data_IF_906269047322
#
_entry.id   IF_906269047322
#
_cell.length_a   1.000
_cell.length_b   1.000
_cell.length_c   1.000
_cell.angle_alpha   90.00
_cell.angle_beta   90.00
_cell.angle_gamma   90.00
#
_symmetry.space_group_name_H-M   'P 1'
#
loop_
_entity.id
_entity.type
_entity.pdbx_description
1 polymer ?
#
# COMPACT_ATOMS: atom_id res chain seq x y z
N UNK A 1 7.82 41.35 -90.95
CA UNK A 1 8.25 40.46 -91.02
C UNK A 1 9.71 39.91 -90.67
N UNK A 2 10.10 41.08 -89.25
CA UNK A 2 11.32 40.87 -88.96
C UNK A 2 11.41 40.08 -87.61
N UNK A 3 10.34 39.25 -87.04
CA UNK A 3 10.43 38.65 -86.15
C UNK A 3 10.74 37.28 -86.22
N UNK A 4 10.51 36.61 -87.58
CA UNK A 4 11.03 35.47 -88.18
C UNK A 4 12.57 34.91 -88.23
N UNK A 5 13.12 36.23 -88.74
CA UNK A 5 14.59 36.02 -89.03
C UNK A 5 15.06 36.12 -87.31
N UNK A 6 14.83 36.62 -86.73
CA UNK A 6 15.48 36.45 -85.50
C UNK A 6 15.12 35.29 -84.81
N UNK A 7 14.05 34.50 -84.95
CA UNK A 7 13.86 33.02 -84.35
C UNK A 7 14.55 32.18 -85.10
N UNK A 8 14.94 32.53 -86.82
CA UNK A 8 15.60 31.66 -87.13
C UNK A 8 17.44 31.18 -86.63
N UNK A 9 17.84 32.75 -86.33
CA UNK A 9 19.41 33.02 -86.08
C UNK A 9 19.19 32.58 -84.67
N UNK A 10 18.42 32.40 -84.02
CA UNK A 10 18.67 31.89 -82.47
C UNK A 10 18.60 30.45 -82.55
N UNK A 11 17.60 30.02 -83.55
CA UNK A 11 17.82 28.25 -83.62
C UNK A 11 19.22 27.46 -83.85
N UNK A 12 19.94 28.80 -85.08
CA UNK A 12 21.02 28.09 -85.52
C UNK A 12 22.40 27.79 -84.68
N UNK A 13 22.06 29.42 -83.80
CA UNK A 13 23.12 29.29 -82.62
C UNK A 13 23.48 28.45 -81.87
N UNK A 14 22.23 27.44 -81.81
CA UNK A 14 22.02 26.42 -80.29
C UNK A 14 22.54 25.53 -81.14
N UNK A 15 23.11 25.02 -82.48
CA UNK A 15 23.08 23.82 -83.54
C UNK A 15 24.14 24.07 -83.76
N UNK A 16 25.30 24.72 -83.49
CA UNK A 16 26.39 25.04 -84.04
C UNK A 16 27.78 25.14 -83.00
N UNK A 17 27.21 24.71 -81.45
CA UNK A 17 27.91 24.86 -80.60
C UNK A 17 28.93 23.17 -80.41
N UNK A 18 30.05 23.21 -81.67
CA UNK A 18 31.10 22.07 -80.81
C UNK A 18 30.75 21.01 -79.89
N UNK A 19 30.52 19.42 -81.01
CA UNK A 19 31.04 18.53 -80.20
C UNK A 19 32.42 18.27 -80.73
N UNK A 20 33.58 18.51 -79.73
CA UNK A 20 34.66 17.77 -79.90
C UNK A 20 35.49 18.35 -78.30
N UNK A 21 35.43 19.39 -77.78
CA UNK A 21 36.06 19.29 -76.19
C UNK A 21 35.31 18.79 -74.71
N UNK A 22 34.48 18.00 -75.15
CA UNK A 22 33.72 17.48 -73.56
C UNK A 22 34.43 15.75 -73.17
N UNK A 23 35.36 15.38 -73.92
CA UNK A 23 36.52 14.58 -73.79
C UNK A 23 37.16 14.47 -72.55
N UNK A 24 37.62 15.28 -72.70
CA UNK A 24 39.05 16.13 -71.04
C UNK A 24 38.39 16.78 -70.06
N UNK A 25 37.64 17.44 -70.34
CA UNK A 25 36.82 17.91 -68.79
C UNK A 25 36.17 16.87 -68.33
N UNK A 26 35.42 15.97 -68.69
CA UNK A 26 34.64 15.28 -67.59
C UNK A 26 36.08 14.67 -66.84
N UNK A 27 37.64 14.21 -67.25
CA UNK A 27 38.33 13.62 -66.62
C UNK A 27 38.50 14.86 -65.23
N UNK A 28 39.07 15.96 -65.89
CA UNK A 28 38.89 16.84 -65.02
C UNK A 28 38.44 16.48 -63.52
N UNK A 29 36.93 17.31 -64.16
CA UNK A 29 36.11 17.25 -63.02
C UNK A 29 36.25 16.29 -62.15
N UNK A 30 36.22 14.52 -62.76
CA UNK A 30 36.44 13.90 -61.66
C UNK A 30 37.78 13.85 -60.95
N UNK A 31 38.73 14.40 -61.29
CA UNK A 31 39.85 14.20 -60.16
C UNK A 31 39.54 15.52 -59.32
N UNK A 32 39.17 16.73 -59.58
CA UNK A 32 38.84 17.83 -58.65
C UNK A 32 37.64 17.41 -57.89
N UNK A 33 36.25 16.77 -58.55
CA UNK A 33 35.73 16.42 -57.79
C UNK A 33 36.03 15.53 -56.23
N UNK A 34 36.88 14.51 -56.94
CA UNK A 34 37.84 13.51 -56.20
C UNK A 34 38.66 14.26 -54.74
N UNK A 35 39.44 15.24 -55.73
CA UNK A 35 40.30 15.91 -54.49
C UNK A 35 38.99 17.00 -53.48
N UNK A 36 38.48 17.61 -53.69
CA UNK A 36 37.59 18.51 -53.21
C UNK A 36 36.81 17.39 -52.03
N UNK A 37 35.49 16.48 -52.37
CA UNK A 37 35.51 15.46 -51.85
C UNK A 37 36.30 15.20 -50.81
N UNK A 38 37.66 14.89 -51.01
CA UNK A 38 38.84 14.25 -50.41
C UNK A 38 39.47 14.87 -48.75
N UNK A 39 39.22 16.26 -49.54
CA UNK A 39 39.17 17.20 -48.66
C UNK A 39 38.03 17.19 -47.23
N UNK A 40 36.96 17.09 -47.81
CA UNK A 40 35.49 18.18 -46.94
C UNK A 40 35.46 16.52 -46.55
N UNK A 41 35.58 15.25 -47.11
CA UNK A 41 35.65 14.28 -46.40
C UNK A 41 35.02 14.11 -44.83
N UNK A 42 36.15 14.88 -44.12
CA UNK A 42 36.82 14.74 -42.83
C UNK A 42 35.70 15.64 -41.94
N UNK A 43 35.20 16.76 -42.70
CA UNK A 43 34.04 17.65 -41.94
C UNK A 43 32.83 16.82 -42.28
N UNK A 44 32.24 16.22 -42.94
CA UNK A 44 31.28 15.43 -43.06
C UNK A 44 31.11 14.04 -42.39
N UNK A 45 32.08 13.63 -41.87
CA UNK A 45 31.85 12.18 -41.10
C UNK A 45 31.81 13.33 -39.73
N UNK A 46 32.53 14.20 -39.44
CA UNK A 46 32.39 14.98 -38.14
C UNK A 46 31.00 15.19 -37.99
N UNK A 47 30.43 15.84 -38.64
CA UNK A 47 29.23 16.08 -38.73
C UNK A 47 27.89 14.96 -38.58
N UNK A 48 28.09 13.87 -38.93
CA UNK A 48 27.83 12.42 -38.76
C UNK A 48 27.63 11.94 -37.54
N UNK A 49 28.90 12.14 -37.21
CA UNK A 49 29.40 11.69 -35.45
C UNK A 49 28.64 12.85 -34.75
N UNK A 50 28.73 13.81 -34.96
CA UNK A 50 27.55 15.02 -34.28
C UNK A 50 25.95 14.45 -33.96
N UNK A 51 25.71 14.40 -35.11
CA UNK A 51 24.34 14.25 -35.21
C UNK A 51 23.94 12.52 -34.33
N UNK A 52 24.96 11.47 -34.42
CA UNK A 52 24.80 10.85 -33.35
C UNK A 52 25.39 11.14 -31.93
N UNK A 53 26.05 11.48 -31.81
CA UNK A 53 25.62 12.39 -30.14
C UNK A 53 25.00 12.67 -29.75
N UNK A 54 24.09 13.95 -31.30
CA UNK A 54 23.02 14.60 -30.38
C UNK A 54 21.42 13.91 -30.35
N UNK A 55 22.03 12.50 -30.85
CA UNK A 55 20.96 11.45 -30.89
C UNK A 55 20.87 10.61 -29.65
N UNK A 56 22.15 10.26 -29.39
CA UNK A 56 22.76 9.90 -28.04
C UNK A 56 21.90 10.32 -26.64
N UNK A 57 22.37 11.39 -26.96
CA UNK A 57 22.01 12.94 -25.58
C UNK A 57 20.91 13.10 -25.76
N UNK A 58 20.14 12.85 -27.00
CA UNK A 58 18.60 12.76 -26.63
C UNK A 58 17.49 11.77 -25.87
N UNK A 59 18.28 10.82 -26.39
CA UNK A 59 18.32 9.05 -25.72
C UNK A 59 18.24 9.38 -24.61
N UNK A 60 19.48 9.75 -23.60
CA UNK A 60 19.91 9.65 -22.65
C UNK A 60 18.89 10.35 -21.74
N UNK A 61 18.37 11.70 -22.51
CA UNK A 61 17.49 12.48 -21.87
C UNK A 61 16.49 12.41 -21.20
N UNK A 62 16.20 11.88 -22.58
CA UNK A 62 14.53 11.16 -22.14
C UNK A 62 14.58 9.91 -20.75
N UNK A 63 15.36 9.10 -20.97
CA UNK A 63 15.27 8.01 -20.02
C UNK A 63 15.28 8.66 -18.87
N UNK A 64 16.40 9.89 -18.32
CA UNK A 64 16.66 10.38 -17.12
C UNK A 64 15.38 11.02 -16.97
N UNK A 65 14.13 11.55 -17.67
CA UNK A 65 13.36 12.15 -17.40
C UNK A 65 11.82 11.19 -16.84
N UNK A 66 12.27 10.02 -17.93
CA UNK A 66 11.21 8.79 -17.25
C UNK A 66 11.65 8.53 -16.11
N UNK A 67 12.62 8.36 -15.82
CA UNK A 67 13.35 7.76 -14.42
C UNK A 67 12.62 9.00 -13.10
N UNK A 68 12.88 10.32 -13.67
CA UNK A 68 12.44 11.33 -12.59
C UNK A 68 10.84 11.46 -12.26
N UNK A 69 10.39 10.96 -13.46
CA UNK A 69 8.87 10.55 -13.26
C UNK A 69 8.08 9.40 -12.15
N UNK A 70 9.38 8.36 -12.74
CA UNK A 70 9.32 7.05 -11.71
C UNK A 70 9.01 7.09 -10.55
N UNK A 71 10.22 7.93 -10.13
CA UNK A 71 10.69 8.52 -8.92
C UNK A 71 9.25 9.09 -8.06
N UNK A 72 9.27 10.17 -8.94
CA UNK A 72 8.03 11.18 -8.22
C UNK A 72 7.12 10.14 -7.40
N UNK A 73 6.39 9.19 -8.35
CA UNK A 73 5.08 8.53 -8.93
C UNK A 73 5.78 7.95 -7.15
N UNK A 74 7.06 6.59 -7.02
CA UNK A 74 6.91 6.21 -6.13
C UNK A 74 7.29 6.84 -4.89
N UNK A 75 7.72 8.06 -4.75
CA UNK A 75 7.84 8.72 -3.64
C UNK A 75 6.43 9.21 -2.91
N UNK A 76 5.55 9.52 -4.35
CA UNK A 76 3.63 9.73 -4.03
C UNK A 76 3.10 8.41 -3.38
N UNK A 77 3.56 7.38 -3.97
CA UNK A 77 3.26 5.80 -3.34
C UNK A 77 3.43 5.41 -1.98
N UNK A 78 4.47 5.86 -1.57
CA UNK A 78 5.32 5.66 -0.66
C UNK A 78 4.08 6.84 0.53
N UNK A 79 4.32 7.46 0.36
CA UNK A 79 3.53 8.59 1.42
C UNK A 79 1.73 8.39 1.61
N UNK A 80 1.23 7.69 0.47
CA UNK A 80 0.40 6.87 0.32
C UNK A 80 0.13 5.98 1.26
N UNK A 81 1.21 5.03 1.20
CA UNK A 81 1.24 3.59 2.01
C UNK A 81 1.34 4.14 3.43
N UNK A 82 2.44 5.00 3.67
CA UNK A 82 2.55 5.88 5.25
C UNK A 82 1.30 6.05 5.97
N UNK A 83 1.01 6.83 4.88
CA UNK A 83 -0.30 7.27 5.37
C UNK A 83 -1.78 6.48 5.83
N UNK A 84 -1.78 5.05 5.29
CA UNK A 84 -2.18 4.46 5.41
C UNK A 84 -2.38 3.45 6.67
N UNK A 85 -1.02 3.04 6.64
CA UNK A 85 -0.50 2.57 7.35
C UNK A 85 -0.65 3.17 9.11
N UNK A 86 -0.60 4.53 9.09
CA UNK A 86 -0.30 5.38 10.49
C UNK A 86 -1.78 5.76 10.73
N UNK A 87 -3.08 5.49 9.66
CA UNK A 87 -4.13 5.49 10.10
C UNK A 87 -4.66 4.18 10.61
N UNK A 88 -3.72 2.96 10.20
CA UNK A 88 -4.54 1.95 10.52
C UNK A 88 -3.84 1.02 11.78
N UNK A 89 -2.72 1.91 12.23
CA UNK A 89 -2.15 2.26 13.17
C UNK A 89 -3.01 2.90 14.36
N UNK A 90 -3.65 3.85 14.01
CA UNK A 90 -4.55 4.55 15.23
C UNK A 90 -5.63 4.01 15.56
N UNK A 91 -6.23 3.21 14.73
CA UNK A 91 -7.17 2.81 14.65
C UNK A 91 -6.97 1.44 15.44
N UNK A 92 -6.30 0.68 15.00
CA UNK A 92 -5.91 -0.32 16.07
C UNK A 92 -6.09 0.18 17.11
N UNK A 93 -4.82 1.16 17.70
CA UNK A 93 -4.53 1.31 19.42
C UNK A 93 -5.42 1.96 20.09
N UNK A 94 -6.75 2.66 19.29
CA UNK A 94 -7.90 2.98 19.87
C UNK A 94 -8.73 1.77 19.86
N UNK A 95 -8.48 0.73 18.93
CA UNK A 95 -9.39 -0.28 19.13
C UNK A 95 -9.14 -1.07 20.71
N UNK A 96 -7.61 -0.90 20.54
CA UNK A 96 -6.87 -1.70 21.90
C UNK A 96 -7.03 -1.06 23.11
N UNK A 97 -6.98 0.25 23.37
CA UNK A 97 -7.91 0.62 24.53
C UNK A 97 -9.11 0.35 24.78
N UNK A 98 -10.20 0.28 23.74
CA UNK A 98 -11.29 0.33 24.32
C UNK A 98 -11.29 -1.15 24.80
N UNK A 99 -11.05 -2.50 24.24
CA UNK A 99 -11.14 -3.57 24.97
C UNK A 99 -10.22 -3.22 25.96
N UNK A 100 -9.41 -2.80 26.26
CA UNK A 100 -8.68 -3.08 27.55
C UNK A 100 -9.51 -2.21 28.83
N UNK A 101 -10.50 -0.98 28.37
CA UNK A 101 -11.15 -0.37 29.25
C UNK A 101 -12.98 -1.36 29.63
N UNK A 102 -12.91 -1.85 28.47
CA UNK A 102 -13.73 -2.87 28.23
C UNK A 102 -13.47 -4.51 29.50
N UNK A 103 -12.53 -4.49 29.22
CA UNK A 103 -11.82 -5.79 30.35
C UNK A 103 -12.10 -5.22 31.69
N UNK A 104 -11.73 -3.94 32.01
CA UNK A 104 -11.57 -3.22 33.19
C UNK A 104 -12.65 -3.34 33.89
N UNK A 105 -13.50 -2.51 32.71
CA UNK A 105 -15.32 -2.46 33.67
C UNK A 105 -15.99 -3.43 33.70
N UNK A 106 -15.55 -5.02 33.18
CA UNK A 106 -15.92 -5.83 33.18
C UNK A 106 -15.40 -6.93 34.41
N UNK A 107 -14.44 -6.80 34.99
CA UNK A 107 -13.35 -7.27 36.05
C UNK A 107 -13.83 -6.69 37.27
N UNK A 108 -14.61 -5.50 37.46
CA UNK A 108 -15.39 -4.84 38.28
C UNK A 108 -16.51 -5.29 39.06
N UNK A 109 -17.04 -5.43 37.55
CA UNK A 109 -18.64 -6.11 37.55
C UNK A 109 -18.38 -7.18 38.35
N UNK A 110 -17.73 -8.14 37.82
CA UNK A 110 -17.45 -9.67 38.44
C UNK A 110 -16.84 -9.59 39.99
N UNK A 111 -16.06 -8.70 40.45
CA UNK A 111 -16.04 -8.50 41.95
C UNK A 111 -16.98 -8.35 42.56
N UNK A 112 -17.60 -6.96 42.34
CA UNK A 112 -18.77 -6.98 42.73
C UNK A 112 -19.71 -8.17 42.88
N UNK A 113 -20.24 -8.97 41.68
CA UNK A 113 -21.00 -9.83 41.68
C UNK A 113 -20.44 -11.11 42.98
N UNK A 114 -19.33 -11.36 43.11
CA UNK A 114 -18.69 -12.18 43.98
C UNK A 114 -18.72 -11.18 45.39
N UNK A 115 -18.68 -10.16 45.55
CA UNK A 115 -18.75 -9.89 47.13
C UNK A 115 -20.68 -10.36 47.13
N UNK A 116 -21.28 -9.75 46.54
CA UNK A 116 -22.67 -9.90 47.01
C UNK A 116 -23.14 -11.19 47.24
N UNK A 117 -22.73 -12.32 46.39
CA UNK A 117 -23.05 -13.41 46.83
C UNK A 117 -22.08 -13.82 47.76
N UNK A 118 -20.56 -13.54 48.40
CA UNK A 118 -20.35 -13.92 49.39
C UNK A 118 -21.11 -13.28 50.85
N UNK A 119 -21.97 -12.28 50.78
CA UNK A 119 -22.42 -11.63 51.34
C UNK A 119 -24.02 -12.34 51.62
N UNK A 120 -24.58 -12.92 50.55
CA UNK A 120 -25.58 -13.78 50.60
C UNK A 120 -25.01 -15.11 51.20
N UNK A 121 -24.16 -15.69 50.89
CA UNK A 121 -24.18 -16.70 51.72
C UNK A 121 -23.55 -16.86 52.98
N UNK A 122 -23.20 -15.69 53.85
CA UNK A 122 -22.91 -15.47 55.01
C UNK A 122 -24.34 -15.43 55.76
N UNK A 123 -25.61 -15.37 55.31
CA UNK A 123 -26.45 -14.87 55.22
C UNK A 123 -27.30 -16.39 55.77
N UNK A 124 -27.25 -17.19 55.07
CA UNK A 124 -27.95 -18.44 55.15
C UNK A 124 -27.58 -19.02 56.58
N UNK A 125 -28.30 -19.14 57.08
CA UNK A 125 -28.51 -20.17 58.47
C UNK A 125 -28.49 -21.36 57.69
N UNK A 126 -26.99 -21.78 58.40
CA UNK A 126 -27.60 -24.01 57.88
C UNK A 126 -29.03 -24.41 58.52
N UNK A 127 -29.48 -24.91 57.16
CA UNK A 127 -30.33 -24.76 57.12
C UNK A 127 -30.69 -26.79 57.88
N UNK A 128 -31.37 -26.60 59.46
CA UNK A 128 -31.21 -27.49 59.96
C UNK A 128 -31.20 -29.22 58.96
N UNK A 129 -30.49 -30.34 59.19
CA UNK A 129 -30.72 -31.12 58.60
C UNK A 129 -32.26 -31.88 57.99
N UNK A 130 -32.55 -33.31 57.80
CA UNK A 130 -33.68 -33.88 57.02
C UNK A 130 -34.53 -34.30 57.90
N UNK A 131 -34.00 -34.44 59.63
CA UNK A 131 -34.27 -34.93 60.86
C UNK A 131 -35.58 -33.62 61.26
N UNK A 132 -35.14 -32.65 60.73
CA UNK A 132 -35.78 -30.78 61.24
C UNK A 132 -37.13 -30.35 60.12
N UNK A 133 -38.38 -30.51 60.82
CA UNK A 133 -39.37 -30.17 60.03
C UNK A 133 -39.75 -28.95 60.18
N UNK A 134 -39.97 -28.12 59.37
CA UNK A 134 -40.33 -26.32 59.51
C UNK A 134 -41.86 -26.26 59.45
N UNK A 135 -42.01 -25.56 60.98
CA UNK A 135 -43.55 -25.22 61.08
C UNK A 135 -43.43 -23.82 61.33
N UNK A 136 -44.04 -22.93 60.40
CA UNK A 136 -44.13 -21.62 60.60
C UNK A 136 -42.58 -20.90 59.92
N UNK A 137 -42.12 -19.95 60.99
CA UNK A 137 -40.84 -19.62 61.00
C UNK A 137 -40.06 -20.53 61.88
N UNK A 138 -40.07 -21.72 62.45
CA UNK A 138 -39.25 -22.46 62.96
C UNK A 138 -38.86 -23.94 62.47
N UNK A 139 -38.00 -24.06 62.98
CA UNK A 139 -37.96 -25.92 62.31
C UNK A 139 -37.65 -26.43 64.15
N UNK A 140 -38.42 -27.53 64.01
CA UNK A 140 -38.54 -28.62 64.69
C UNK A 140 -38.16 -29.81 64.78
N UNK A 141 -37.09 -30.44 65.19
CA UNK A 141 -37.14 -31.64 65.70
C UNK A 141 -37.99 -32.64 66.35
N UNK A 142 -38.73 -34.09 65.32
CA UNK A 142 -40.09 -34.66 65.96
C UNK A 142 -39.16 -35.86 65.74
N UNK A 143 -39.14 -36.31 67.51
CA UNK A 143 -38.58 -37.75 67.86
C UNK A 143 -39.71 -38.53 67.69
N UNK A 144 -39.36 -39.89 66.77
CA UNK A 144 -40.65 -40.77 66.10
C UNK A 144 -40.26 -42.19 66.44
N UNK A 145 -38.79 -42.57 67.21
CA UNK A 145 -38.34 -44.33 67.13
C UNK A 145 -38.34 -43.95 68.47
N UNK A 146 -38.54 -43.65 69.58
CA UNK A 146 -38.22 -43.68 70.89
C UNK A 146 -38.84 -43.22 71.75
N UNK A 147 -39.77 -43.58 72.71
CA UNK A 147 -40.50 -43.10 73.73
C UNK A 147 -39.45 -42.47 75.04
N UNK A 148 -39.08 -41.49 75.30
CA UNK A 148 -37.87 -40.88 76.27
C UNK A 148 -39.18 -40.43 77.10
N UNK A 149 -39.02 -40.46 78.68
CA UNK A 149 -39.29 -39.53 79.75
C UNK A 149 -38.67 -38.09 79.78
N UNK A 150 -39.19 -37.23 80.16
CA UNK A 150 -38.95 -35.36 80.18
C UNK A 150 -37.71 -35.08 80.19
N UNK A 151 -36.94 -36.04 81.34
CA UNK A 151 -35.23 -35.40 81.91
C UNK A 151 -34.97 -35.91 80.16
N UNK A 152 -34.28 -36.58 79.92
CA UNK A 152 -34.29 -37.47 78.54
C UNK A 152 -34.13 -36.98 77.61
N UNK A 153 -35.91 -36.42 77.15
CA UNK A 153 -36.29 -35.50 75.92
C UNK A 153 -35.36 -34.30 76.08
N UNK A 154 -35.31 -33.58 76.94
CA UNK A 154 -34.74 -32.26 77.45
C UNK A 154 -33.21 -32.19 77.20
N UNK A 155 -32.70 -33.84 77.85
CA UNK A 155 -30.59 -33.58 77.74
C UNK A 155 -30.85 -33.88 76.07
N UNK A 156 -31.37 -34.67 75.51
CA UNK A 156 -31.46 -35.11 74.42
C UNK A 156 -31.63 -33.89 73.13
N UNK A 157 -32.61 -32.76 73.61
CA UNK A 157 -32.78 -31.50 72.72
C UNK A 157 -31.58 -30.83 72.59
N UNK A 158 -30.90 -30.69 74.25
CA UNK A 158 -30.02 -29.91 74.03
C UNK A 158 -28.52 -30.24 73.45
N UNK A 159 -28.47 -32.00 73.11
CA UNK A 159 -27.33 -32.06 72.33
C UNK A 159 -27.70 -31.72 71.05
N UNK A 160 -28.65 -32.08 70.24
CA UNK A 160 -28.77 -32.27 68.73
C UNK A 160 -29.28 -30.53 68.51
N UNK A 161 -29.23 -29.62 69.40
CA UNK A 161 -29.24 -28.00 68.83
C UNK A 161 -30.24 -27.42 68.89
#
# INVERSE_FOLDING_TARGET
MNIIIFGLLLSVLVVYGSEESCQESRQLESICGNYCFRAMKPMLDHTKTLERQITDFAHEKKFLLEMENTKKLLEAKLDLQDNTIQHKFRDLSTASEQILQQIKSQGKQIEQQLEHLHKAEEVKKPIPGPAYQQIGSKYYYIEKSEELNWFVAVNKCFIIG
#
